data_IF_182281319261
#
_entry.id   IF_182281319261
#
_cell.length_a   1.000
_cell.length_b   1.000
_cell.length_c   1.000
_cell.angle_alpha   90.00
_cell.angle_beta   90.00
_cell.angle_gamma   90.00
#
_symmetry.space_group_name_H-M   'P 1'
#
loop_
_entity.id
_entity.type
_entity.pdbx_description
1 polymer ?
#
# COMPACT_ATOMS: atom_id res chain seq x y z
N UNK A 1 -34.90 52.28 -9.28
CA UNK A 1 -33.16 51.87 -9.64
C UNK A 1 -32.48 51.43 -8.48
N UNK A 2 -32.15 52.01 -7.53
CA UNK A 2 -31.24 51.18 -6.97
C UNK A 2 -31.43 49.81 -6.21
N UNK A 3 -32.78 49.60 -5.78
CA UNK A 3 -32.60 47.93 -6.06
C UNK A 3 -32.54 46.98 -6.79
N UNK A 4 -32.03 47.03 -8.15
CA UNK A 4 -31.76 46.19 -9.38
C UNK A 4 -30.27 46.58 -9.29
N UNK A 5 -29.94 47.37 -8.86
CA UNK A 5 -28.17 47.07 -8.66
C UNK A 5 -27.68 46.09 -7.28
N UNK A 6 -28.41 46.25 -6.28
CA UNK A 6 -28.23 44.96 -5.29
C UNK A 6 -28.79 43.93 -5.90
N UNK A 7 -29.83 43.83 -6.47
CA UNK A 7 -29.57 41.98 -7.01
C UNK A 7 -28.62 41.70 -7.56
N UNK A 8 -28.04 42.90 -9.25
CA UNK A 8 -26.90 42.34 -9.84
C UNK A 8 -25.59 42.32 -9.02
N UNK A 9 -25.88 43.33 -8.05
CA UNK A 9 -24.73 42.75 -7.03
C UNK A 9 -24.02 41.27 -5.97
N UNK A 10 -25.57 41.39 -5.80
CA UNK A 10 -25.95 39.98 -5.12
C UNK A 10 -25.31 38.74 -5.75
N UNK A 11 -25.91 38.51 -7.62
CA UNK A 11 -25.89 37.90 -8.24
C UNK A 11 -24.19 37.55 -8.16
N UNK A 12 -23.68 38.84 -8.98
CA UNK A 12 -22.37 38.87 -9.12
C UNK A 12 -21.02 38.10 -8.44
N UNK A 13 -21.47 38.31 -6.89
CA UNK A 13 -20.98 38.05 -5.72
C UNK A 13 -21.55 36.50 -5.32
N UNK A 14 -22.02 35.74 -5.70
CA UNK A 14 -22.57 34.54 -5.55
C UNK A 14 -22.37 33.92 -6.58
N UNK A 15 -22.13 34.25 -7.93
CA UNK A 15 -21.47 34.05 -8.96
C UNK A 15 -19.83 33.88 -8.64
N UNK A 16 -19.48 34.77 -8.41
CA UNK A 16 -17.90 34.68 -7.92
C UNK A 16 -17.76 33.53 -7.18
N UNK A 17 -18.49 33.58 -5.95
CA UNK A 17 -18.51 32.59 -4.98
C UNK A 17 -18.19 31.48 -5.45
N UNK A 18 -19.37 30.60 -6.32
CA UNK A 18 -18.89 29.59 -7.49
C UNK A 18 -18.08 29.04 -8.35
N UNK A 19 -17.31 30.74 -8.99
CA UNK A 19 -16.07 30.45 -9.22
C UNK A 19 -15.17 29.85 -8.52
N UNK A 20 -15.00 30.78 -7.55
CA UNK A 20 -13.91 30.32 -6.08
C UNK A 20 -13.73 29.23 -5.35
N UNK A 21 -14.65 28.46 -5.59
CA UNK A 21 -14.86 27.05 -4.91
C UNK A 21 -14.20 26.04 -6.17
N UNK A 22 -14.04 26.39 -7.05
CA UNK A 22 -12.96 25.59 -7.86
C UNK A 22 -11.56 26.00 -7.19
N UNK A 23 -10.95 26.33 -6.18
CA UNK A 23 -10.23 25.98 -5.37
C UNK A 23 -9.21 24.23 -5.14
N UNK A 24 -9.23 24.00 -5.92
CA UNK A 24 -8.46 22.62 -6.20
C UNK A 24 -7.83 22.00 -4.88
N UNK A 25 -9.04 21.76 -3.82
CA UNK A 25 -8.30 20.70 -2.84
C UNK A 25 -7.46 20.02 -4.14
N UNK A 26 -6.17 19.61 -4.06
CA UNK A 26 -5.53 18.97 -5.07
C UNK A 26 -6.15 17.83 -4.38
N UNK A 27 -6.77 16.90 -4.80
CA UNK A 27 -7.52 15.50 -4.38
C UNK A 27 -6.32 14.63 -4.39
N UNK A 28 -5.87 14.34 -3.46
CA UNK A 28 -4.62 13.49 -3.13
C UNK A 28 -5.05 12.15 -4.24
N UNK A 29 -4.10 12.00 -5.08
CA UNK A 29 -4.29 10.76 -5.95
C UNK A 29 -4.95 9.66 -4.94
N UNK A 30 -5.71 8.69 -5.48
CA UNK A 30 -6.07 7.27 -4.53
C UNK A 30 -5.06 6.54 -4.81
N UNK A 31 -4.94 5.06 -4.19
CA UNK A 31 -3.98 3.86 -4.42
C UNK A 31 -4.25 3.17 -5.87
N UNK A 32 -5.81 3.40 -5.84
CA UNK A 32 -5.50 3.13 -7.61
C UNK A 32 -4.91 3.97 -7.80
N UNK A 33 -4.61 4.50 -8.51
CA UNK A 33 -4.39 6.05 -9.50
C UNK A 33 -3.09 6.06 -9.26
N UNK A 34 -2.46 6.05 -8.20
CA UNK A 34 -1.24 5.44 -7.83
C UNK A 34 -0.34 4.47 -8.45
N UNK A 35 -1.17 3.14 -8.01
CA UNK A 35 -1.04 2.30 -8.85
C UNK A 35 -1.02 1.90 -10.21
N UNK A 36 -1.98 2.70 -10.73
CA UNK A 36 -1.36 2.82 -12.85
C UNK A 36 -0.23 3.57 -13.07
N UNK A 37 -0.09 4.67 -12.35
CA UNK A 37 0.89 5.68 -12.76
C UNK A 37 2.31 4.81 -11.85
N UNK A 38 2.05 3.66 -11.06
CA UNK A 38 3.72 2.80 -11.28
C UNK A 38 3.94 2.01 -12.25
N UNK A 39 2.85 0.96 -12.25
CA UNK A 39 2.87 0.67 -13.72
C UNK A 39 3.41 0.81 -15.10
N UNK A 40 2.89 1.99 -15.59
CA UNK A 40 3.47 3.04 -16.59
C UNK A 40 4.89 3.14 -16.33
N UNK A 41 5.22 4.19 -14.85
CA UNK A 41 6.59 4.28 -14.92
C UNK A 41 6.93 3.33 -14.62
N UNK A 42 6.87 2.24 -14.63
CA UNK A 42 7.84 0.98 -14.50
C UNK A 42 7.71 0.42 -15.84
N UNK A 43 7.01 0.30 -16.42
CA UNK A 43 6.97 -0.11 -18.00
C UNK A 43 8.45 0.79 -18.61
N UNK A 44 8.08 1.75 -18.41
CA UNK A 44 8.99 2.96 -19.02
C UNK A 44 10.62 2.51 -18.45
N UNK A 45 11.48 2.78 -17.30
CA UNK A 45 12.21 1.91 -16.95
C UNK A 45 12.27 0.37 -17.74
N UNK A 46 11.68 -0.43 -18.01
CA UNK A 46 11.69 -1.32 -18.20
C UNK A 46 12.26 -1.10 -19.66
N UNK A 47 11.71 -0.29 -20.41
CA UNK A 47 11.91 0.40 -22.16
C UNK A 47 13.43 0.52 -22.09
N UNK A 48 13.82 1.64 -21.43
CA UNK A 48 14.95 2.19 -21.18
C UNK A 48 16.52 1.06 -20.91
N UNK A 49 15.85 0.02 -20.20
CA UNK A 49 17.32 -0.69 -19.99
C UNK A 49 18.19 -1.13 -21.40
N UNK A 50 17.14 -1.87 -22.28
CA UNK A 50 17.60 -2.16 -23.35
C UNK A 50 18.89 -1.11 -24.02
N UNK A 51 18.39 -0.07 -24.30
CA UNK A 51 18.93 1.23 -24.95
C UNK A 51 20.44 1.00 -24.32
N UNK A 52 19.74 1.50 -22.56
CA UNK A 52 21.16 1.82 -22.35
C UNK A 52 22.25 0.80 -22.51
N UNK A 53 22.01 -0.53 -22.38
CA UNK A 53 23.13 -1.99 -22.27
C UNK A 53 23.41 -1.86 -23.54
N UNK A 54 22.89 -1.66 -24.74
CA UNK A 54 23.79 -1.46 -26.05
C UNK A 54 24.64 -0.18 -26.37
N UNK A 55 24.24 0.74 -25.86
CA UNK A 55 25.41 2.19 -25.72
C UNK A 55 26.69 1.76 -24.33
N UNK A 56 26.31 1.18 -23.54
CA UNK A 56 27.15 0.02 -22.40
C UNK A 56 27.97 -0.81 -23.58
N UNK A 57 27.87 -1.25 -23.94
CA UNK A 57 28.15 -2.36 -24.62
C UNK A 57 29.25 -1.31 -25.97
N UNK A 58 28.74 -0.63 -26.82
CA UNK A 58 29.39 0.17 -27.92
C UNK A 58 30.40 1.04 -27.11
N UNK A 59 30.31 1.51 -25.86
CA UNK A 59 31.36 2.40 -25.27
C UNK A 59 32.35 1.25 -24.48
N UNK A 60 32.21 0.13 -24.05
CA UNK A 60 33.05 -0.80 -23.83
C UNK A 60 33.94 -1.55 -24.92
N UNK A 61 33.23 -1.49 -26.10
CA UNK A 61 33.96 -1.83 -27.90
C UNK A 61 34.84 -0.63 -27.93
N UNK A 62 34.68 0.77 -28.00
CA UNK A 62 35.09 1.07 -28.58
C UNK A 62 36.02 2.56 -28.35
N UNK A 63 35.52 2.82 -26.55
CA UNK A 63 36.04 3.63 -25.48
C UNK A 63 36.67 5.23 -26.60
N UNK A 64 35.51 5.75 -27.49
CA UNK A 64 35.47 6.72 -28.11
C UNK A 64 34.95 8.03 -26.88
N UNK A 65 35.07 9.07 -27.25
CA UNK A 65 34.14 10.26 -26.91
C UNK A 65 32.68 10.55 -27.21
N UNK A 66 32.89 10.11 -28.70
CA UNK A 66 31.16 9.98 -29.06
C UNK A 66 30.14 8.58 -28.48
N UNK A 67 30.87 7.73 -28.48
CA UNK A 67 30.18 6.66 -27.60
C UNK A 67 30.41 6.88 -25.59
N UNK A 68 31.19 7.77 -25.44
CA UNK A 68 30.85 8.18 -24.08
C UNK A 68 29.66 9.29 -24.21
N UNK A 69 29.80 10.26 -24.73
CA UNK A 69 28.33 10.98 -24.77
C UNK A 69 27.19 10.02 -25.11
N UNK A 70 27.20 9.15 -26.25
CA UNK A 70 25.89 8.41 -26.45
C UNK A 70 25.52 7.60 -24.89
N UNK A 71 26.32 6.97 -23.91
CA UNK A 71 26.77 6.23 -23.08
C UNK A 71 25.64 7.16 -21.83
N UNK A 72 26.18 8.40 -21.61
CA UNK A 72 25.69 9.18 -21.00
C UNK A 72 24.64 9.80 -20.99
N UNK A 73 24.21 10.04 -22.20
CA UNK A 73 23.06 10.24 -22.57
C UNK A 73 21.84 9.01 -22.04
N UNK A 74 22.31 7.78 -22.62
CA UNK A 74 21.64 6.77 -21.89
C UNK A 74 21.30 6.71 -20.31
N UNK A 75 22.71 7.20 -19.97
CA UNK A 75 22.57 6.85 -18.70
C UNK A 75 21.99 7.90 -17.77
N UNK A 76 21.99 9.11 -18.13
CA UNK A 76 20.69 9.92 -17.81
C UNK A 76 19.17 9.82 -18.16
N UNK A 77 18.63 9.31 -19.06
CA UNK A 77 17.54 8.41 -19.57
C UNK A 77 17.26 7.66 -18.43
N UNK A 78 18.42 6.39 -18.30
CA UNK A 78 17.90 5.04 -17.35
C UNK A 78 17.31 5.56 -16.05
N UNK A 79 18.33 6.38 -15.64
CA UNK A 79 18.29 6.95 -14.14
C UNK A 79 17.15 7.97 -14.00
N UNK A 80 17.15 8.95 -15.16
CA UNK A 80 15.52 9.62 -15.16
C UNK A 80 14.04 8.62 -14.58
N UNK A 81 14.36 7.77 -15.60
CA UNK A 81 13.11 6.81 -15.55
C UNK A 81 13.31 5.86 -14.41
N UNK A 82 14.08 5.72 -13.89
CA UNK A 82 14.02 4.91 -13.06
C UNK A 82 13.47 5.40 -11.27
N UNK A 83 14.08 7.11 -11.41
CA UNK A 83 13.90 7.84 -10.53
C UNK A 83 12.09 8.20 -10.36
N UNK A 84 11.61 8.01 -11.55
CA UNK A 84 10.39 8.20 -11.55
C UNK A 84 9.37 6.89 -11.33
N UNK A 85 9.53 6.07 -11.85
CA UNK A 85 9.38 4.18 -11.51
C UNK A 85 8.93 4.59 -9.53
N UNK A 86 10.27 4.62 -9.43
CA UNK A 86 10.44 4.85 -7.56
C UNK A 86 9.48 5.45 -6.76
N UNK A 87 9.48 6.84 -7.15
CA UNK A 87 8.99 8.11 -6.92
C UNK A 87 7.29 7.40 -6.66
N UNK A 88 7.09 6.86 -8.34
CA UNK A 88 5.30 6.40 -8.19
C UNK A 88 5.17 5.11 -6.95
N UNK A 89 6.23 4.00 -7.16
CA UNK A 89 5.76 3.32 -6.04
C UNK A 89 5.82 3.77 -4.59
N UNK A 90 6.79 4.86 -4.69
CA UNK A 90 6.84 5.78 -2.64
C UNK A 90 5.56 6.12 -2.97
N UNK A 91 4.60 6.60 -3.27
CA UNK A 91 3.31 7.50 -3.81
C UNK A 91 2.62 6.23 -3.63
N UNK A 92 2.22 5.06 -4.58
CA UNK A 92 1.59 4.11 -4.34
C UNK A 92 1.64 3.94 -2.73
N UNK A 93 2.97 3.56 -2.04
CA UNK A 93 3.00 2.47 -0.29
C UNK A 93 2.53 3.78 0.18
N UNK A 94 2.51 4.90 0.07
CA UNK A 94 2.24 5.84 0.86
C UNK A 94 0.63 6.09 0.93
N UNK A 95 0.04 6.30 -0.26
CA UNK A 95 -1.82 5.97 -0.26
C UNK A 95 -1.96 4.84 0.33
N UNK A 96 -1.54 3.81 0.07
CA UNK A 96 -2.02 2.38 0.39
C UNK A 96 -1.84 2.22 1.86
N UNK A 97 -1.20 3.12 2.72
CA UNK A 97 -1.08 3.08 4.08
C UNK A 97 -2.17 3.72 4.47
N UNK A 98 -2.04 5.09 4.23
CA UNK A 98 -3.22 5.94 4.56
C UNK A 98 -4.50 5.45 4.26
N UNK A 99 -4.62 4.69 3.64
CA UNK A 99 -6.13 4.22 2.86
C UNK A 99 -6.53 2.79 3.91
N UNK A 100 -5.84 2.11 4.44
CA UNK A 100 -5.47 0.84 5.14
C UNK A 100 -5.83 1.11 6.39
N UNK A 101 -5.09 2.54 7.07
CA UNK A 101 -4.47 2.28 8.43
C UNK A 101 -5.86 3.86 8.80
N UNK A 102 -6.32 4.34 8.33
CA UNK A 102 -6.62 6.12 8.08
C UNK A 102 -5.74 6.97 9.05
N UNK A 103 -4.73 6.13 9.06
CA UNK A 103 -3.29 7.22 9.54
C UNK A 103 -3.50 7.40 11.35
N UNK A 104 -4.81 5.82 11.95
CA UNK A 104 -4.71 6.64 12.91
C UNK A 104 -4.31 6.34 14.57
N UNK A 105 -2.40 5.53 13.87
CA UNK A 105 -1.67 4.87 14.76
C UNK A 105 -0.43 5.61 14.82
N UNK A 106 0.36 5.62 15.76
CA UNK A 106 1.70 6.59 15.79
C UNK A 106 2.77 6.19 15.12
N UNK A 107 2.76 4.51 14.76
CA UNK A 107 4.20 4.45 13.84
C UNK A 107 3.05 4.59 12.52
N UNK A 108 2.41 3.87 11.90
CA UNK A 108 1.62 4.72 10.90
C UNK A 108 2.09 5.88 10.48
N UNK A 109 1.83 7.17 11.29
CA UNK A 109 2.21 8.69 11.31
C UNK A 109 3.78 8.66 11.01
N UNK A 110 4.77 7.72 11.99
CA UNK A 110 6.19 7.66 11.21
C UNK A 110 6.56 7.50 10.31
N UNK A 111 6.13 6.06 9.70
CA UNK A 111 6.55 5.62 8.41
C UNK A 111 5.87 6.09 7.08
N UNK A 112 4.73 7.69 7.33
CA UNK A 112 4.32 8.17 6.33
C UNK A 112 4.56 9.10 6.29
N UNK A 113 5.73 9.77 7.13
CA UNK A 113 6.39 10.67 7.55
C UNK A 113 8.01 10.29 6.49
N UNK A 114 8.40 9.24 6.66
CA UNK A 114 9.37 8.77 6.26
C UNK A 114 9.55 8.60 5.26
N UNK A 115 8.23 8.26 4.46
CA UNK A 115 8.08 8.24 2.67
C UNK A 115 7.70 9.69 2.07
N UNK A 116 6.88 10.88 3.11
CA UNK A 116 7.57 11.91 2.75
C UNK A 116 8.93 12.86 2.76
N UNK A 117 9.73 11.93 2.98
CA UNK A 117 11.13 12.49 3.31
C UNK A 117 11.78 12.14 2.00
N UNK A 118 11.46 10.31 1.72
CA UNK A 118 11.93 10.28 0.84
C UNK A 118 11.62 10.12 -0.53
N UNK A 119 10.24 10.62 -0.50
CA UNK A 119 9.55 11.07 -2.01
C UNK A 119 10.09 12.44 -2.03
N UNK A 120 10.70 13.79 -1.53
CA UNK A 120 11.42 14.80 -0.99
C UNK A 120 12.50 14.35 -1.41
N UNK A 121 13.30 13.61 -1.20
CA UNK A 121 14.65 12.91 -1.62
C UNK A 121 14.75 12.89 -2.89
N UNK A 122 13.86 11.51 -3.66
CA UNK A 122 13.56 11.39 -4.96
C UNK A 122 13.40 12.72 -5.57
N UNK A 123 12.61 13.69 -5.46
CA UNK A 123 12.28 14.85 -6.03
C UNK A 123 13.84 15.84 -6.10
N UNK A 124 14.47 15.52 -5.73
CA UNK A 124 16.03 16.28 -5.74
C UNK A 124 16.84 15.73 -6.21
N UNK A 125 16.97 14.15 -6.28
CA UNK A 125 17.68 13.59 -7.19
C UNK A 125 17.46 13.03 -8.19
N UNK A 126 16.01 13.56 -8.80
CA UNK A 126 15.40 13.36 -10.09
C UNK A 126 16.00 14.60 -10.77
N UNK A 127 16.05 15.96 -10.44
CA UNK A 127 16.76 16.85 -10.87
C UNK A 127 18.37 17.21 -10.84
N UNK A 128 18.79 16.61 -10.00
CA UNK A 128 20.44 15.72 -10.48
C UNK A 128 20.67 15.53 -11.54
N UNK A 129 19.85 14.66 -11.96
CA UNK A 129 20.34 13.38 -13.31
C UNK A 129 19.79 14.59 -14.81
N UNK A 130 19.30 15.78 -14.62
CA UNK A 130 19.80 16.62 -15.65
C UNK A 130 20.89 17.51 -15.46
N UNK A 131 21.40 17.29 -14.50
CA UNK A 131 22.57 18.27 -14.65
C UNK A 131 23.63 17.33 -14.63
N UNK A 132 23.62 16.11 -14.63
CA UNK A 132 24.95 15.07 -15.38
C UNK A 132 26.02 15.76 -16.33
N UNK A 133 27.14 15.31 -15.82
CA UNK A 133 28.30 16.22 -16.57
C UNK A 133 28.96 15.26 -17.07
N UNK A 134 29.02 14.13 -16.64
CA UNK A 134 30.48 12.64 -16.80
C UNK A 134 29.58 11.76 -16.41
N UNK A 135 30.38 10.74 -16.80
CA UNK A 135 29.83 9.15 -16.44
C UNK A 135 30.46 8.79 -15.12
N UNK A 136 31.41 9.56 -14.77
CA UNK A 136 31.68 9.06 -13.27
C UNK A 136 30.32 9.78 -12.42
N UNK A 137 29.59 10.98 -12.44
CA UNK A 137 28.86 11.69 -11.50
C UNK A 137 27.78 10.17 -11.89
N UNK A 138 27.31 10.01 -13.06
CA UNK A 138 25.87 9.23 -13.32
C UNK A 138 26.13 7.86 -12.55
N UNK A 139 27.88 7.32 -12.16
CA UNK A 139 27.81 6.14 -11.53
C UNK A 139 27.60 6.42 -10.08
N UNK A 140 28.12 7.59 -9.65
CA UNK A 140 27.82 8.20 -8.19
C UNK A 140 26.41 8.07 -7.68
N UNK A 141 25.53 8.98 -8.57
CA UNK A 141 24.33 8.50 -8.42
C UNK A 141 23.36 7.25 -8.51
N UNK A 142 23.72 6.40 -9.28
CA UNK A 142 23.33 5.57 -9.49
C UNK A 142 23.70 4.46 -7.89
N UNK A 143 24.83 4.38 -7.62
CA UNK A 143 25.22 4.06 -6.18
C UNK A 143 24.14 4.24 -5.15
N UNK A 144 24.19 5.82 -5.10
CA UNK A 144 22.99 6.74 -4.66
C UNK A 144 22.02 5.88 -4.07
N UNK A 145 21.33 6.15 -5.27
CA UNK A 145 19.85 5.42 -5.41
C UNK A 145 20.03 3.91 -4.96
N UNK A 146 20.66 3.46 -5.14
CA UNK A 146 20.41 1.75 -4.91
C UNK A 146 20.25 1.97 -3.16
N UNK A 147 21.05 2.70 -2.74
CA UNK A 147 21.25 2.56 -1.53
C UNK A 147 19.41 2.88 -0.82
N UNK A 148 19.27 4.04 -1.22
CA UNK A 148 17.68 4.66 -1.02
C UNK A 148 16.67 3.73 -1.68
N UNK A 149 16.78 3.12 -2.87
CA UNK A 149 15.90 1.83 -2.69
C UNK A 149 15.95 0.86 -1.60
N UNK A 150 17.05 0.12 -1.66
CA UNK A 150 17.10 -0.52 -0.27
C UNK A 150 15.89 0.09 0.81
N UNK A 151 15.88 1.04 1.54
CA UNK A 151 15.60 1.84 2.05
C UNK A 151 13.96 1.56 2.10
N UNK A 152 13.68 2.63 0.63
CA UNK A 152 12.30 2.42 0.16
C UNK A 152 11.29 0.94 0.03
N UNK A 153 12.24 0.31 -0.33
CA UNK A 153 12.06 -1.07 -0.64
C UNK A 153 11.26 -1.86 1.36
N UNK A 154 12.58 -1.93 1.84
CA UNK A 154 11.97 -2.36 3.42
C UNK A 154 11.23 -1.36 4.04
N UNK A 155 10.58 -0.10 3.77
CA UNK A 155 9.49 0.61 4.25
C UNK A 155 8.05 0.08 3.22
N UNK A 156 8.38 -0.13 2.42
CA UNK A 156 7.45 -1.02 1.44
C UNK A 156 7.02 -2.36 1.75
N UNK A 157 8.07 -2.88 2.82
CA UNK A 157 7.67 -4.29 2.86
C UNK A 157 6.89 -4.31 4.33
N UNK A 158 7.50 -3.28 5.28
CA UNK A 158 7.05 -3.30 6.53
C UNK A 158 4.98 -2.32 6.53
N UNK A 159 4.84 -1.41 5.14
CA UNK A 159 3.76 -1.23 4.73
C UNK A 159 3.13 -2.71 4.25
N UNK A 160 3.39 -3.37 3.39
CA UNK A 160 2.42 -4.42 3.24
C UNK A 160 2.09 -5.29 4.52
N UNK A 161 3.02 -5.84 5.12
CA UNK A 161 2.74 -6.26 6.32
C UNK A 161 1.45 -5.60 7.24
N UNK A 162 1.32 -4.44 7.18
CA UNK A 162 0.73 -4.03 8.04
C UNK A 162 -0.43 -3.65 6.98
N UNK A 163 -1.26 -3.34 6.09
CA UNK A 163 -2.50 -3.96 5.08
C UNK A 163 -2.64 -4.95 5.27
N UNK A 164 -1.50 -5.99 4.98
CA UNK A 164 -2.23 -7.25 5.42
C UNK A 164 -2.27 -7.65 6.39
N UNK A 165 -2.39 -7.57 7.54
CA UNK A 165 -2.41 -7.16 9.23
C UNK A 165 -3.57 -6.95 9.65
N UNK A 166 -3.92 -5.68 8.80
CA UNK A 166 -5.00 -4.42 9.19
C UNK A 166 -6.37 -5.20 8.65
N UNK A 167 -6.38 -5.72 6.95
CA UNK A 167 -7.47 -6.36 6.62
C UNK A 167 -8.25 -7.42 7.52
N UNK A 168 -6.97 -8.62 7.80
CA UNK A 168 -7.48 -10.07 8.09
C UNK A 168 -8.17 -9.61 9.96
N UNK A 169 -7.54 -8.20 10.65
CA UNK A 169 -8.07 -7.98 11.88
C UNK A 169 -9.66 -7.13 11.14
N UNK A 170 -10.01 -6.57 10.15
CA UNK A 170 -11.30 -6.08 10.16
C UNK A 170 -12.28 -7.34 9.63
N UNK A 171 -11.61 -8.45 8.98
CA UNK A 171 -12.36 -9.63 8.84
C UNK A 171 -12.95 -10.24 9.89
N UNK A 172 -11.74 -10.49 10.82
CA UNK A 172 -11.92 -10.92 12.45
C UNK A 172 -12.81 -10.29 13.27
N UNK A 173 -12.86 -9.02 13.22
CA UNK A 173 -13.80 -8.07 14.01
C UNK A 173 -15.30 -8.42 13.73
N UNK A 174 -15.35 -8.29 11.59
CA UNK A 174 -16.69 -8.58 11.18
C UNK A 174 -17.16 -10.03 12.03
N UNK A 175 -16.27 -11.07 11.66
CA UNK A 175 -16.80 -11.91 12.60
C UNK A 175 -17.13 -12.12 13.36
N UNK A 176 -16.51 -11.78 14.68
CA UNK A 176 -17.15 -11.77 15.53
C UNK A 176 -18.57 -10.98 16.03
N UNK A 177 -19.19 -10.09 14.96
CA UNK A 177 -19.88 -9.33 15.04
C UNK A 177 -21.07 -10.44 15.00
N UNK A 178 -20.85 -11.71 13.79
CA UNK A 178 -21.78 -12.52 13.40
C UNK A 178 -21.67 -13.64 14.15
N UNK A 179 -20.52 -13.63 15.10
CA UNK A 179 -20.63 -15.02 16.17
C UNK A 179 -22.08 -14.44 17.27
N UNK A 180 -21.90 -13.38 17.56
CA UNK A 180 -22.48 -12.66 18.53
C UNK A 180 -24.13 -12.68 17.86
N UNK A 181 -24.42 -12.21 16.80
CA UNK A 181 -25.65 -12.71 16.12
C UNK A 181 -26.01 -13.94 15.96
N UNK A 182 -25.24 -14.82 16.08
CA UNK A 182 -25.82 -16.58 15.39
C UNK A 182 -26.04 -17.00 17.26
N UNK A 183 -24.89 -16.61 18.34
CA UNK A 183 -25.15 -16.69 19.46
C UNK A 183 -26.88 -16.42 20.09
N UNK A 184 -26.90 -15.29 19.90
CA UNK A 184 -28.07 -14.76 19.75
C UNK A 184 -29.49 -15.50 19.59
N UNK A 185 -29.47 -15.56 18.25
CA UNK A 185 -30.61 -16.65 17.64
C UNK A 185 -30.67 -18.08 18.16
N UNK A 186 -29.41 -18.72 18.19
CA UNK A 186 -29.36 -20.17 19.22
C UNK A 186 -29.97 -20.32 20.28
N UNK A 187 -29.85 -18.88 21.18
CA UNK A 187 -30.32 -18.52 22.83
C UNK A 187 -32.11 -18.35 22.54
N UNK A 188 -32.58 -17.86 21.07
CA UNK A 188 -33.88 -17.16 21.39
C UNK A 188 -34.36 -18.75 20.93
N UNK A 189 -33.74 -19.97 20.30
CA UNK A 189 -34.65 -21.27 20.35
C UNK A 189 -34.87 -21.46 21.27
N UNK A 190 -36.70 -21.28 21.97
CA UNK A 190 -36.99 -22.25 23.12
C UNK A 190 -37.42 -23.22 23.41
N UNK A 191 -36.82 -24.41 21.83
CA UNK A 191 -37.17 -25.71 21.52
C UNK A 191 -35.67 -26.73 21.85
N UNK A 192 -36.28 -27.25 22.34
CA UNK A 192 -35.19 -28.72 23.08
C UNK A 192 -35.20 -29.66 22.08
N UNK A 193 -34.98 -29.40 20.69
CA UNK A 193 -35.00 -30.38 19.44
C UNK A 193 -33.41 -30.49 19.48
N UNK A 194 -33.15 -31.89 18.92
CA UNK A 194 -31.85 -32.40 18.33
C UNK A 194 -31.27 -32.20 17.85
N UNK A 195 -31.46 -31.23 16.86
CA UNK A 195 -31.03 -30.25 15.82
C UNK A 195 -30.33 -28.87 16.71
N UNK A 196 -31.29 -28.55 17.37
CA UNK A 196 -31.00 -26.85 18.01
C UNK A 196 -29.98 -27.28 18.90
N UNK A 197 -29.88 -28.35 19.86
CA UNK A 197 -28.84 -29.10 20.64
C UNK A 197 -27.68 -29.12 20.03
N UNK A 198 -27.25 -30.27 18.79
CA UNK A 198 -26.42 -30.45 18.38
C UNK A 198 -26.24 -29.24 17.21
N UNK A 199 -26.52 -28.46 16.83
CA UNK A 199 -26.06 -26.74 16.57
C UNK A 199 -25.34 -25.98 17.62
N UNK A 200 -25.98 -25.70 18.74
CA UNK A 200 -25.14 -25.14 19.92
C UNK A 200 -23.67 -25.76 20.32
N UNK A 201 -23.87 -27.12 20.16
CA UNK A 201 -22.45 -27.81 20.74
C UNK A 201 -21.33 -27.66 19.47
N UNK A 202 -21.97 -27.51 18.02
CA UNK A 202 -21.17 -27.24 16.86
C UNK A 202 -20.41 -25.57 16.63
N UNK A 203 -21.70 -24.87 17.21
CA UNK A 203 -21.17 -23.53 17.49
C UNK A 203 -20.10 -23.31 18.46
N UNK A 204 -20.57 -24.06 20.02
CA UNK A 204 -19.57 -23.88 20.77
C UNK A 204 -17.68 -24.46 20.33
N UNK A 205 -17.45 -25.85 19.42
CA UNK A 205 -16.45 -25.91 18.95
C UNK A 205 -16.11 -24.68 18.08
N UNK A 206 -17.04 -24.31 17.16
CA UNK A 206 -15.99 -23.70 16.43
C UNK A 206 -15.83 -22.26 16.63
N UNK A 207 -16.49 -21.67 18.15
CA UNK A 207 -16.06 -20.62 19.05
C UNK A 207 -14.51 -20.62 19.75
N UNK A 208 -14.08 -21.92 19.93
CA UNK A 208 -12.74 -22.18 20.82
C UNK A 208 -11.95 -21.73 19.80
N UNK A 209 -11.53 -21.38 17.95
CA UNK A 209 -10.72 -21.50 17.41
C UNK A 209 -10.84 -19.82 17.23
N UNK A 210 -11.66 -19.07 17.86
CA UNK A 210 -11.15 -17.39 17.53
C UNK A 210 -10.15 -17.58 18.14
N UNK A 211 -10.10 -18.00 19.54
CA UNK A 211 -7.93 -17.64 20.04
C UNK A 211 -7.11 -17.74 19.55
N UNK A 212 -7.39 -19.09 18.24
CA UNK A 212 -6.16 -19.42 17.63
C UNK A 212 -6.25 -17.63 16.44
N UNK A 213 -7.36 -17.92 16.06
CA UNK A 213 -7.07 -16.68 15.01
C UNK A 213 -6.35 -15.07 16.23
N UNK A 214 -6.56 -14.93 17.10
CA UNK A 214 -6.13 -13.94 18.00
C UNK A 214 -4.73 -13.96 17.91
N UNK A 215 -3.98 -15.30 18.36
CA UNK A 215 -3.20 -15.36 18.29
C UNK A 215 -1.52 -15.48 17.25
N UNK A 216 -2.14 -16.18 16.53
CA UNK A 216 -1.95 -16.19 14.74
C UNK A 216 -1.52 -14.58 14.07
N UNK A 217 -2.50 -13.55 14.57
CA UNK A 217 -2.68 -12.21 14.21
C UNK A 217 -1.81 -11.57 15.07
N UNK A 218 -1.87 -11.57 16.67
CA UNK A 218 -0.46 -11.46 17.79
C UNK A 218 1.12 -11.79 17.09
N UNK A 219 0.78 -13.08 16.53
CA UNK A 219 2.46 -13.27 16.43
C UNK A 219 2.59 -12.76 14.80
N UNK A 220 2.02 -12.18 13.93
CA UNK A 220 2.45 -11.72 12.69
C UNK A 220 2.87 -10.10 13.22
N UNK A 221 1.60 -9.91 14.08
CA UNK A 221 1.95 -7.79 14.50
C UNK A 221 3.46 -8.14 15.09
N UNK A 222 3.74 -9.13 16.19
CA UNK A 222 5.34 -9.56 16.84
C UNK A 222 6.46 -9.42 15.91
N UNK A 223 5.97 -10.09 14.46
CA UNK A 223 6.84 -10.34 13.33
C UNK A 223 7.02 -8.82 12.64
N UNK A 224 6.15 -8.60 12.38
CA UNK A 224 6.15 -6.81 11.60
C UNK A 224 6.73 -6.16 12.43
N UNK A 225 6.69 -6.00 13.89
CA UNK A 225 7.28 -4.94 14.76
C UNK A 225 9.05 -5.31 14.46
N UNK A 226 9.34 -6.10 14.24
CA UNK A 226 10.71 -6.66 13.61
C UNK A 226 11.68 -6.32 12.37
N UNK A 227 10.55 -6.10 11.83
CA UNK A 227 10.77 -5.52 10.32
C UNK A 227 12.02 -4.55 10.10
N UNK A 228 11.95 -3.39 11.14
CA UNK A 228 12.54 -2.29 11.12
C UNK A 228 14.13 -2.58 11.01
N UNK A 229 14.52 -3.71 11.81
CA UNK A 229 15.77 -4.07 11.92
C UNK A 229 16.11 -5.41 11.78
N UNK A 230 15.09 -6.46 10.88
CA UNK A 230 15.79 -7.69 10.82
C UNK A 230 15.47 -8.34 9.37
N UNK A 231 15.38 -9.15 9.16
CA UNK A 231 15.42 -9.60 7.53
C UNK A 231 13.77 -9.40 6.94
N UNK A 232 13.48 -8.69 6.11
CA UNK A 232 11.96 -8.35 5.87
C UNK A 232 11.59 -9.41 4.70
N UNK A 233 12.82 -9.95 4.33
CA UNK A 233 11.86 -11.27 3.34
C UNK A 233 11.63 -12.29 4.60
N UNK A 234 12.42 -12.70 5.25
CA UNK A 234 11.91 -14.32 6.30
C UNK A 234 10.95 -13.39 7.03
N UNK A 235 10.76 -12.50 7.56
CA UNK A 235 9.79 -11.89 8.32
C UNK A 235 8.56 -11.65 7.45
N UNK A 236 8.66 -11.17 6.41
CA UNK A 236 7.65 -11.10 5.96
C UNK A 236 6.71 -12.10 5.40
N UNK A 237 7.41 -13.72 5.38
CA UNK A 237 6.89 -14.71 5.08
C UNK A 237 5.96 -15.33 5.74
N UNK A 238 6.59 -15.16 6.85
CA UNK A 238 6.64 -15.22 8.38
C UNK A 238 4.72 -15.06 8.32
N UNK A 239 5.07 -13.45 8.76
CA UNK A 239 3.85 -12.38 8.69
C UNK A 239 2.75 -13.44 7.63
N UNK A 240 2.91 -13.24 6.50
CA UNK A 240 2.05 -13.90 5.07
C UNK A 240 1.56 -16.02 5.64
N UNK A 241 2.62 -16.46 6.25
CA UNK A 241 1.93 -18.19 6.55
C UNK A 241 0.96 -17.84 8.18
N UNK A 242 1.38 -17.11 8.94
CA UNK A 242 0.67 -16.44 9.80
C UNK A 242 -0.87 -16.13 9.74
N UNK A 243 -0.77 -15.31 8.91
CA UNK A 243 -1.87 -14.65 7.96
C UNK A 243 -2.48 -15.27 7.29
N UNK A 244 -2.63 -16.42 6.68
CA UNK A 244 -3.11 -17.51 5.96
C UNK A 244 -3.62 -18.25 7.01
N UNK A 245 -2.76 -18.79 7.61
CA UNK A 245 -3.74 -19.37 8.47
C UNK A 245 -4.77 -18.77 9.20
N UNK A 246 -4.80 -17.84 9.87
CA UNK A 246 -5.52 -17.11 10.24
C UNK A 246 -7.36 -16.94 9.37
N UNK A 247 -6.66 -16.97 8.11
CA UNK A 247 -7.58 -16.83 6.82
C UNK A 247 -8.47 -18.39 6.62
N UNK A 248 -7.42 -18.85 6.82
CA UNK A 248 -8.01 -20.83 6.75
C UNK A 248 -8.80 -21.18 7.92
N UNK A 249 -8.66 -20.66 9.13
CA UNK A 249 -9.40 -20.50 10.16
C UNK A 249 -11.01 -20.13 10.32
N UNK A 250 -10.75 -18.39 10.00
CA UNK A 250 -11.95 -17.90 9.64
C UNK A 250 -12.86 -18.44 8.28
N UNK A 251 -12.36 -19.17 7.37
CA UNK A 251 -13.20 -19.58 6.64
C UNK A 251 -13.81 -20.37 7.03
N UNK A 252 -13.01 -22.06 7.93
CA UNK A 252 -14.08 -23.27 8.38
C UNK A 252 -15.18 -22.50 9.30
N UNK A 253 -15.10 -21.15 9.83
CA UNK A 253 -15.81 -20.62 10.98
C UNK A 253 -17.05 -20.65 9.76
N UNK A 254 -16.70 -19.67 9.05
CA UNK A 254 -18.15 -19.44 8.33
C UNK A 254 -18.54 -20.15 7.72
N UNK A 255 -17.84 -21.26 7.16
CA UNK A 255 -18.67 -22.46 6.54
C UNK A 255 -19.71 -22.88 7.54
N UNK A 256 -18.73 -23.16 8.84
CA UNK A 256 -19.40 -23.91 10.31
C UNK A 256 -20.55 -23.21 10.60
N UNK A 257 -20.48 -21.64 10.52
CA UNK A 257 -21.67 -20.94 10.73
C UNK A 257 -22.94 -21.53 9.78
N UNK A 258 -22.82 -21.19 7.78
CA UNK A 258 -23.50 -21.39 7.40
C UNK A 258 -24.14 -22.62 7.59
N UNK A 259 -23.71 -23.96 7.89
CA UNK A 259 -24.12 -24.97 8.01
C UNK A 259 -25.10 -24.98 9.18
N UNK A 260 -24.92 -24.56 10.67
CA UNK A 260 -25.91 -23.89 11.33
C UNK A 260 -27.12 -23.88 11.13
N UNK A 261 -27.01 -22.22 10.16
CA UNK A 261 -28.22 -22.08 9.37
C UNK A 261 -28.93 -22.82 8.94
N UNK A 262 -27.97 -23.26 8.27
CA UNK A 262 -28.71 -24.27 6.77
C UNK A 262 -29.94 -25.35 7.25
N UNK A 263 -28.87 -25.70 8.77
CA UNK A 263 -29.41 -27.17 9.01
C UNK A 263 -30.90 -26.75 10.02
N UNK A 264 -31.31 -25.28 10.72
CA UNK A 264 -32.21 -25.06 11.46
C UNK A 264 -33.12 -23.82 9.98
N UNK A 265 -33.23 -24.28 9.16
CA UNK A 265 -33.98 -23.65 8.26
C UNK A 265 -34.79 -24.87 7.91
#
# INVERSE_FOLDING_TARGET
>A
MKKFYVFIFLFFSLALFLLYTKSTLAQSKTSTENYQELLQNYRSYQDAITPFNTKKSRYLTYGTVDTQAELLDASKNLLNVETRAITSYTSFIKSLLAEATQILQYRDTVLYIKLDDELSSLNIAGGKVGTLSSLSEAETLSADFSDQYKKISRIGYQIKSIVEIESVKKIFANLQVEKNKLENFLNEQTGSTSQILAAKEKFSTLNQDFGRISDLISQAETSQKKLENGDPIGLTQEIWKNLNEAKAVIGQIITGYQNIIFSLK
#
